data_IF_085906865350
#
_entry.id   IF_085906865350
#
_cell.length_a   1.000
_cell.length_b   1.000
_cell.length_c   1.000
_cell.angle_alpha   90.00
_cell.angle_beta   90.00
_cell.angle_gamma   90.00
#
_symmetry.space_group_name_H-M   'P 1'
#
loop_
_entity.id
_entity.type
_entity.pdbx_description
1 polymer ?
#
# COMPACT_ATOMS: atom_id res chain seq x y z
N UNK A 1 17.68 -22.49 12.98
CA UNK A 1 16.91 -23.74 13.28
C UNK A 1 15.89 -23.24 12.03
N UNK A 2 15.52 -24.19 10.94
CA UNK A 2 14.96 -24.38 9.87
C UNK A 2 13.57 -24.73 11.16
N UNK A 3 12.66 -23.60 10.19
CA UNK A 3 11.16 -23.88 10.94
C UNK A 3 10.51 -25.02 10.32
N UNK A 4 10.19 -26.24 11.41
CA UNK A 4 9.18 -27.37 11.12
C UNK A 4 8.27 -27.07 9.88
N UNK A 5 8.22 -28.19 8.97
CA UNK A 5 7.02 -27.68 8.05
C UNK A 5 5.45 -27.43 8.97
N UNK A 6 5.00 -28.34 9.63
CA UNK A 6 3.88 -28.12 10.34
C UNK A 6 3.35 -26.44 11.07
N UNK A 7 4.75 -25.81 11.57
CA UNK A 7 4.53 -24.25 11.86
C UNK A 7 4.10 -23.27 10.79
N UNK A 8 5.60 -23.67 9.41
CA UNK A 8 5.50 -22.89 8.55
C UNK A 8 4.06 -23.18 7.34
N UNK A 9 3.61 -24.42 7.65
CA UNK A 9 2.17 -24.51 6.84
C UNK A 9 1.02 -23.83 7.50
N UNK A 10 1.52 -23.94 8.98
CA UNK A 10 0.14 -23.66 9.53
C UNK A 10 -0.36 -21.69 9.47
N UNK A 11 1.53 -21.32 9.10
CA UNK A 11 1.50 -20.16 8.91
C UNK A 11 0.97 -19.69 7.62
N UNK A 12 1.36 -20.32 6.22
CA UNK A 12 1.61 -19.79 4.89
C UNK A 12 0.39 -19.86 4.33
N UNK A 13 -0.62 -21.32 5.05
CA UNK A 13 -2.01 -21.48 4.55
C UNK A 13 -3.05 -20.53 5.01
N UNK A 14 -3.19 -20.25 6.32
CA UNK A 14 -3.50 -18.50 6.80
C UNK A 14 -3.72 -17.24 5.91
N UNK A 15 -2.09 -17.18 4.79
CA UNK A 15 -2.02 -16.16 4.33
C UNK A 15 -2.24 -16.29 2.63
N UNK A 16 -2.17 -17.60 2.65
CA UNK A 16 -2.86 -18.52 1.09
C UNK A 16 -4.50 -18.48 1.68
N UNK A 17 -5.28 -17.51 -0.13
CA UNK A 17 -6.40 -17.30 0.16
C UNK A 17 -7.72 -18.20 -0.23
N UNK A 18 -6.94 -19.42 -0.52
CA UNK A 18 -8.02 -20.58 -1.03
C UNK A 18 -8.68 -21.18 0.21
N UNK A 19 -8.54 -20.39 1.42
CA UNK A 19 -8.53 -21.31 3.02
C UNK A 19 -9.11 -23.27 2.44
N UNK A 20 -8.82 -23.79 1.54
CA UNK A 20 -9.03 -25.01 1.80
C UNK A 20 -8.17 -26.20 1.08
N UNK A 21 -7.30 -25.63 0.58
CA UNK A 21 -6.14 -26.23 -0.41
C UNK A 21 -5.09 -26.25 0.34
N UNK A 22 -4.21 -27.09 0.92
CA UNK A 22 -2.93 -27.23 1.29
C UNK A 22 -2.16 -26.23 0.10
N UNK A 23 -2.18 -24.86 -0.21
CA UNK A 23 -0.92 -24.37 -1.21
C UNK A 23 0.46 -24.30 -0.71
N UNK A 24 0.76 -24.91 0.47
CA UNK A 24 1.81 -25.01 1.07
C UNK A 24 2.32 -26.56 1.47
N UNK A 25 2.91 -27.30 0.21
CA UNK A 25 2.70 -28.60 0.51
C UNK A 25 4.08 -29.18 1.02
N UNK A 26 4.48 -30.20 1.61
CA UNK A 26 5.11 -30.52 2.14
C UNK A 26 6.75 -30.76 0.56
N UNK A 27 6.02 -31.07 -0.30
CA UNK A 27 7.14 -30.63 -1.51
C UNK A 27 7.77 -29.40 -1.89
N UNK A 28 6.71 -28.39 -1.58
CA UNK A 28 7.17 -27.05 -1.69
C UNK A 28 8.33 -26.69 -0.66
N UNK A 29 7.94 -26.61 0.35
CA UNK A 29 8.84 -26.96 1.62
C UNK A 29 10.22 -27.50 1.32
N UNK A 30 10.26 -28.88 0.62
CA UNK A 30 11.31 -29.33 0.73
C UNK A 30 12.14 -28.86 -0.72
N UNK A 31 11.70 -28.33 -1.52
CA UNK A 31 11.78 -27.47 -2.28
C UNK A 31 12.41 -25.57 -2.46
N UNK A 32 12.03 -25.04 -1.29
CA UNK A 32 12.22 -24.04 -0.74
C UNK A 32 13.52 -24.14 0.48
N UNK A 33 13.73 -25.25 1.13
CA UNK A 33 14.38 -25.38 2.09
C UNK A 33 15.83 -24.37 2.18
N UNK A 34 16.31 -25.18 0.39
CA UNK A 34 17.86 -24.41 0.57
C UNK A 34 17.63 -22.71 0.54
N UNK A 35 16.83 -22.39 -0.50
CA UNK A 35 16.32 -20.42 -0.50
C UNK A 35 16.22 -20.61 1.09
N UNK A 36 15.54 -20.73 1.99
CA UNK A 36 15.17 -20.45 3.34
C UNK A 36 16.42 -20.34 3.72
N UNK A 37 17.32 -21.93 4.09
CA UNK A 37 18.48 -21.60 4.48
C UNK A 37 19.83 -21.00 4.06
N UNK A 38 19.73 -20.42 3.11
CA UNK A 38 20.35 -19.48 2.15
C UNK A 38 20.15 -17.75 2.52
N UNK A 39 18.83 -17.58 3.03
CA UNK A 39 18.79 -16.03 3.29
C UNK A 39 18.59 -16.38 4.37
N UNK A 40 18.17 -17.57 5.68
CA UNK A 40 18.64 -17.38 6.87
C UNK A 40 20.05 -16.89 7.40
N UNK A 41 20.98 -17.73 6.26
CA UNK A 41 22.17 -17.24 6.70
C UNK A 41 23.06 -15.78 6.09
N UNK A 42 22.53 -15.53 5.10
CA UNK A 42 22.58 -14.21 4.76
C UNK A 42 21.78 -13.19 5.70
N UNK A 43 21.20 -13.34 5.85
CA UNK A 43 20.63 -12.28 7.52
C UNK A 43 21.28 -12.48 8.92
N UNK A 44 21.28 -13.46 8.66
CA UNK A 44 23.26 -13.99 10.13
C UNK A 44 23.95 -12.72 9.97
N UNK A 45 24.86 -13.35 8.59
CA UNK A 45 25.80 -12.49 8.01
C UNK A 45 26.26 -11.62 8.16
N UNK A 46 24.70 -10.90 7.91
CA UNK A 46 24.73 -9.19 7.65
C UNK A 46 24.00 -8.53 9.33
N UNK A 47 23.81 -9.51 9.99
CA UNK A 47 23.62 -8.76 11.16
C UNK A 47 24.93 -8.99 12.64
N UNK A 48 26.02 -10.08 11.66
CA UNK A 48 27.22 -10.47 12.27
C UNK A 48 27.82 -9.45 11.76
N UNK A 49 27.91 -8.97 11.08
CA UNK A 49 28.95 -8.75 10.30
C UNK A 49 29.46 -6.94 10.56
N UNK A 50 28.81 -5.96 10.87
CA UNK A 50 28.24 -5.03 11.72
C UNK A 50 29.31 -4.79 13.28
N UNK A 51 29.63 -6.14 13.75
CA UNK A 51 30.08 -6.36 15.07
C UNK A 51 31.76 -7.14 14.63
N UNK A 52 31.72 -8.11 14.17
CA UNK A 52 33.02 -8.46 13.44
C UNK A 52 33.85 -7.57 12.78
N UNK A 53 33.20 -6.19 11.44
CA UNK A 53 33.51 -5.53 10.90
C UNK A 53 33.60 -4.09 11.19
N UNK A 54 33.53 -3.59 12.40
CA UNK A 54 33.17 -2.80 12.68
C UNK A 54 33.67 -0.87 11.47
N UNK A 55 34.50 -0.92 11.16
CA UNK A 55 35.05 -0.35 10.16
C UNK A 55 34.31 -0.18 8.89
N UNK A 56 33.72 -1.10 8.09
CA UNK A 56 33.21 -1.60 6.70
C UNK A 56 31.70 -1.31 7.07
N UNK A 57 31.28 -1.46 8.24
CA UNK A 57 29.72 -1.23 8.89
C UNK A 57 29.85 -0.02 8.99
N UNK A 58 30.58 0.89 10.09
CA UNK A 58 30.81 2.44 9.88
C UNK A 58 30.33 3.00 8.28
N UNK A 59 31.44 2.93 7.38
CA UNK A 59 31.22 3.38 6.08
C UNK A 59 29.74 2.82 5.33
N UNK A 60 29.38 1.87 5.37
CA UNK A 60 27.87 1.09 4.58
C UNK A 60 27.29 2.14 5.55
N UNK A 61 27.01 2.37 6.86
CA UNK A 61 25.94 3.03 7.76
C UNK A 61 26.43 4.89 7.34
N UNK A 62 27.30 5.23 7.33
CA UNK A 62 27.80 6.43 7.10
C UNK A 62 27.16 6.92 5.70
N UNK A 63 27.26 5.63 4.68
CA UNK A 63 26.71 6.42 3.36
C UNK A 63 25.20 5.83 3.29
N UNK A 64 24.21 5.38 3.69
CA UNK A 64 23.38 5.08 3.64
C UNK A 64 22.87 6.66 4.71
N UNK A 65 23.20 7.07 6.08
CA UNK A 65 22.42 8.44 6.32
C UNK A 65 22.85 9.41 5.52
N UNK A 66 24.08 9.43 4.66
CA UNK A 66 24.11 10.60 3.95
C UNK A 66 23.23 10.44 3.10
N UNK A 67 22.47 9.64 2.01
CA UNK A 67 21.56 9.17 1.72
C UNK A 67 19.94 9.48 2.29
N UNK A 68 19.83 9.26 3.38
CA UNK A 68 18.64 9.58 4.48
C UNK A 68 19.05 11.34 4.66
N UNK A 69 19.78 11.43 4.85
CA UNK A 69 19.99 13.86 4.98
C UNK A 69 19.69 14.08 3.72
N UNK A 70 19.92 13.63 2.65
CA UNK A 70 20.00 13.94 1.47
C UNK A 70 18.12 13.49 1.05
N UNK A 71 17.86 12.75 0.99
CA UNK A 71 16.24 12.41 0.90
C UNK A 71 15.46 13.27 1.93
N UNK A 72 15.77 13.79 2.72
CA UNK A 72 15.09 14.69 3.97
C UNK A 72 15.10 16.45 3.42
N UNK A 73 16.55 16.20 3.47
CA UNK A 73 16.56 17.76 2.88
C UNK A 73 15.79 17.90 1.22
N UNK A 74 15.88 17.30 0.21
CA UNK A 74 15.09 17.05 -0.59
C UNK A 74 13.33 16.96 -0.31
N UNK A 75 13.03 16.35 0.42
CA UNK A 75 11.35 16.48 0.84
C UNK A 75 11.31 17.70 1.71
N UNK A 76 11.94 18.22 2.50
CA UNK A 76 11.86 19.57 2.94
C UNK A 76 11.78 20.70 1.49
N UNK A 77 12.70 20.77 0.47
CA UNK A 77 12.96 21.74 -0.45
C UNK A 77 11.64 21.57 -0.94
N UNK A 78 11.28 20.03 -1.46
CA UNK A 78 10.08 19.91 -2.13
C UNK A 78 8.76 20.66 -1.40
N UNK A 79 8.34 20.36 -0.38
CA UNK A 79 6.99 20.90 0.82
C UNK A 79 7.16 22.12 0.73
N UNK A 80 8.49 23.11 0.50
CA UNK A 80 8.61 24.58 0.44
C UNK A 80 8.38 25.13 -1.16
N UNK A 81 8.56 24.24 -1.86
CA UNK A 81 8.63 24.63 -3.40
C UNK A 81 7.42 24.34 -3.85
N UNK A 82 6.40 23.15 -3.28
CA UNK A 82 4.86 23.14 -3.20
C UNK A 82 4.48 24.37 -2.32
N UNK A 83 4.58 24.74 -1.11
CA UNK A 83 4.03 25.75 -0.62
C UNK A 83 3.66 27.13 -1.34
N UNK A 84 5.02 27.49 -1.87
CA UNK A 84 5.44 28.52 -2.65
C UNK A 84 4.53 28.59 -4.19
N UNK A 85 4.18 27.25 -4.55
CA UNK A 85 3.36 27.19 -5.84
C UNK A 85 2.09 26.94 -5.11
N UNK A 86 1.29 27.80 -3.96
CA UNK A 86 -0.11 27.57 -3.64
C UNK A 86 -0.34 28.73 -4.18
N UNK A 87 -1.76 28.55 -4.71
CA UNK A 87 -2.55 29.18 -5.86
C UNK A 87 -3.12 30.67 -4.89
N UNK A 88 -2.82 31.84 -5.31
CA UNK A 88 -3.57 33.49 -4.57
C UNK A 88 -4.06 34.59 -5.39
N UNK A 89 -5.00 34.68 -4.64
CA UNK A 89 -5.95 35.65 -5.26
C UNK A 89 -6.83 35.41 -6.38
N UNK A 90 -7.09 35.42 -7.42
CA UNK A 90 -8.03 34.41 -8.39
C UNK A 90 -7.91 33.46 -9.23
N UNK A 91 -7.04 32.88 -9.00
CA UNK A 91 -5.94 31.42 -8.93
C UNK A 91 -6.96 30.24 -7.74
N UNK A 92 -6.82 30.95 -6.34
CA UNK A 92 -7.83 30.34 -5.48
C UNK A 92 -9.33 30.03 -5.74
N UNK A 93 -10.27 31.08 -5.72
CA UNK A 93 -11.41 31.28 -6.42
C UNK A 93 -11.41 30.35 -7.86
N UNK A 94 -10.28 29.99 -8.46
CA UNK A 94 -10.73 29.25 -10.06
C UNK A 94 -10.33 27.97 -9.48
N UNK A 95 -9.21 27.57 -8.54
CA UNK A 95 -9.20 26.22 -8.30
C UNK A 95 -10.36 25.46 -6.95
N UNK A 96 -10.46 26.42 -6.23
CA UNK A 96 -11.96 26.54 -5.50
C UNK A 96 -13.23 25.51 -6.10
N UNK A 97 -13.50 26.57 -7.58
CA UNK A 97 -14.38 26.31 -8.26
C UNK A 97 -14.43 24.87 -8.96
N UNK A 98 -13.10 24.89 -9.42
CA UNK A 98 -13.12 23.31 -9.82
C UNK A 98 -13.18 22.35 -9.13
N UNK A 99 -12.63 22.59 -7.83
CA UNK A 99 -12.94 21.97 -6.94
C UNK A 99 -14.57 21.51 -6.05
N UNK A 100 -15.00 22.39 -6.46
CA UNK A 100 -16.60 21.92 -6.09
C UNK A 100 -17.08 21.22 -7.35
N UNK A 101 -17.16 21.91 -8.45
CA UNK A 101 -17.53 21.43 -9.64
C UNK A 101 -17.17 19.61 -9.32
N UNK A 102 -15.65 18.86 -9.20
CA UNK A 102 -15.26 18.06 -9.06
C UNK A 102 -16.14 17.48 -8.16
N UNK A 103 -15.85 17.74 -6.79
CA UNK A 103 -16.96 17.13 -5.57
C UNK A 103 -18.74 16.80 -6.12
N UNK A 104 -19.13 17.77 -6.46
CA UNK A 104 -20.06 17.94 -7.28
C UNK A 104 -20.59 16.23 -7.70
N UNK A 105 -19.89 16.17 -9.10
CA UNK A 105 -19.61 15.23 -9.70
C UNK A 105 -19.63 14.39 -9.84
N UNK A 106 -18.62 13.97 -8.38
CA UNK A 106 -18.90 12.70 -7.85
C UNK A 106 -19.51 12.55 -6.55
N UNK A 107 -20.12 12.86 -6.30
CA UNK A 107 -21.20 13.15 -5.02
C UNK A 107 -22.55 12.66 -6.01
N UNK A 108 -23.11 12.64 -6.45
CA UNK A 108 -23.74 12.68 -7.86
C UNK A 108 -23.97 10.82 -7.77
N UNK A 109 -22.75 10.57 -7.95
CA UNK A 109 -21.80 8.77 -7.92
C UNK A 109 -22.35 7.96 -7.07
N UNK A 110 -21.90 8.91 -5.86
CA UNK A 110 -21.62 8.11 -4.34
C UNK A 110 -22.81 6.93 -3.77
N UNK A 111 -23.99 7.03 -4.35
CA UNK A 111 -25.33 6.70 -3.87
C UNK A 111 -26.04 5.44 -4.93
N UNK A 112 -24.92 5.51 -5.71
CA UNK A 112 -25.63 4.50 -7.04
C UNK A 112 -25.38 2.96 -6.89
N UNK A 113 -26.12 2.16 -7.09
CA UNK A 113 -26.06 0.56 -7.01
C UNK A 113 -24.69 0.39 -7.24
N UNK A 114 -24.24 -0.69 -6.71
CA UNK A 114 -23.05 -1.08 -6.75
C UNK A 114 -23.12 -2.00 -7.80
N UNK A 115 -21.82 -1.60 -8.67
CA UNK A 115 -21.57 -2.52 -10.31
C UNK A 115 -20.85 -3.95 -9.17
N UNK A 116 -21.42 -4.79 -10.74
CA UNK A 116 -20.91 -6.60 -10.37
C UNK A 116 -19.14 -6.27 -9.66
N UNK A 117 -18.33 -5.91 -10.53
CA UNK A 117 -16.80 -5.75 -10.38
C UNK A 117 -16.72 -5.20 -8.86
N UNK A 118 -17.33 -4.09 -8.46
CA UNK A 118 -17.52 -3.34 -7.57
C UNK A 118 -17.43 -4.11 -6.43
N UNK A 119 -19.13 -4.59 -6.29
CA UNK A 119 -19.51 -5.60 -4.91
C UNK A 119 -18.56 -6.95 -5.27
N UNK A 120 -18.04 -7.40 -6.58
CA UNK A 120 -17.54 -8.43 -6.14
C UNK A 120 -16.16 -8.19 -5.30
N UNK A 121 -15.41 -7.50 -5.64
CA UNK A 121 -14.25 -6.52 -5.11
C UNK A 121 -14.70 -6.34 -3.20
N UNK A 122 -15.53 -6.07 -2.65
CA UNK A 122 -15.95 -5.97 -1.40
C UNK A 122 -16.25 -7.34 -0.77
N UNK A 123 -16.92 -7.68 -1.66
CA UNK A 123 -17.14 -9.47 -1.05
C UNK A 123 -16.16 -10.48 -0.93
N UNK A 124 -15.26 -10.72 -2.26
CA UNK A 124 -14.00 -11.20 -2.24
C UNK A 124 -13.18 -10.89 -1.81
N UNK A 125 -12.86 -9.30 -1.50
CA UNK A 125 -11.16 -8.82 -1.22
C UNK A 125 -11.68 -7.99 0.32
N UNK A 126 -12.28 -7.52 0.39
CA UNK A 126 -12.12 -5.80 1.20
C UNK A 126 -13.06 -6.38 2.71
N UNK A 127 -13.86 -7.35 2.26
CA UNK A 127 -14.77 -7.39 3.78
C UNK A 127 -14.74 -8.71 4.61
N UNK A 128 -12.88 -9.35 3.77
CA UNK A 128 -12.15 -10.75 4.13
C UNK A 128 -11.13 -10.57 5.08
N UNK A 129 -10.55 -11.54 6.03
CA UNK A 129 -9.54 -11.21 6.82
C UNK A 129 -8.23 -10.37 6.12
N UNK A 130 -7.74 -9.74 7.08
CA UNK A 130 -6.47 -8.19 6.09
C UNK A 130 -5.27 -9.72 5.58
N UNK A 131 -5.05 -10.54 5.93
CA UNK A 131 -4.39 -11.58 4.94
C UNK A 131 -4.76 -12.25 3.56
N UNK A 132 -6.21 -12.41 3.89
CA UNK A 132 -6.87 -13.07 2.43
C UNK A 132 -6.59 -11.68 1.61
N UNK A 133 -7.28 -10.39 2.11
CA UNK A 133 -7.21 -9.57 1.18
C UNK A 133 -5.68 -9.23 0.17
N UNK A 134 -4.85 -9.09 0.86
CA UNK A 134 -3.14 -9.33 0.39
C UNK A 134 -2.50 -9.86 0.24
N UNK A 135 -3.31 -11.31 0.41
CA UNK A 135 -2.65 -12.41 -0.34
C UNK A 135 -3.25 -13.22 -1.53
N UNK A 136 -4.91 -12.74 -1.86
CA UNK A 136 -5.33 -13.50 -2.73
C UNK A 136 -5.34 -12.50 -4.17
N UNK A 137 -5.02 -13.14 -4.82
CA UNK A 137 -4.64 -13.20 -6.73
C UNK A 137 -5.12 -13.91 -7.43
N UNK A 138 -6.36 -14.56 -6.89
CA UNK A 138 -6.78 -15.46 -7.91
C UNK A 138 -7.70 -15.00 -8.87
N UNK A 139 -8.05 -13.59 -8.97
CA UNK A 139 -8.69 -12.38 -9.98
C UNK A 139 -8.09 -11.49 -9.69
N UNK A 140 -7.34 -10.68 -11.21
CA UNK A 140 -6.83 -9.74 -11.27
C UNK A 140 -8.35 -8.23 -10.67
N UNK A 141 -9.01 -8.52 -10.33
CA UNK A 141 -9.80 -7.10 -9.44
C UNK A 141 -9.77 -6.89 -8.20
N UNK A 142 -8.52 -7.53 -7.52
CA UNK A 142 -8.13 -7.09 -6.53
C UNK A 142 -6.90 -5.94 -6.28
N UNK A 143 -7.39 -5.19 -6.25
CA UNK A 143 -6.58 -3.56 -6.57
C UNK A 143 -5.96 -3.62 -4.86
N UNK A 144 -4.68 -4.05 -4.38
CA UNK A 144 -4.65 -4.54 -3.13
C UNK A 144 -4.84 -3.38 -1.93
N UNK A 145 -4.05 -2.38 -2.57
CA UNK A 145 -4.37 -0.69 -2.06
C UNK A 145 -5.38 -0.53 -2.11
N UNK A 146 -6.01 -0.14 -2.50
CA UNK A 146 -7.58 0.56 -2.64
C UNK A 146 -8.75 -0.61 -2.16
N UNK A 147 -8.49 -2.24 -1.64
CA UNK A 147 -9.39 -3.19 -1.05
C UNK A 147 -9.10 -3.20 0.95
N UNK A 148 -7.50 -2.31 0.43
CA UNK A 148 -6.73 -2.48 1.62
C UNK A 148 -7.81 -1.27 2.29
N UNK A 149 -8.10 0.00 1.75
CA UNK A 149 -8.18 1.80 2.21
C UNK A 149 -10.19 0.87 2.37
N UNK A 150 -10.69 0.49 1.51
CA UNK A 150 -11.94 -0.32 1.76
C UNK A 150 -12.63 -1.05 3.21
N UNK A 151 -11.18 -2.16 3.15
CA UNK A 151 -11.20 -2.82 4.74
C UNK A 151 -11.17 -1.67 5.91
N UNK A 152 -10.70 -0.44 5.89
CA UNK A 152 -10.29 0.55 6.72
C UNK A 152 -12.04 1.08 7.28
N UNK A 153 -12.47 1.03 6.05
CA UNK A 153 -13.47 1.89 6.22
C UNK A 153 -14.84 1.05 6.77
N UNK A 154 -15.15 -0.26 6.18
CA UNK A 154 -15.81 -1.15 6.37
C UNK A 154 -16.90 -1.36 7.63
N UNK A 155 -15.38 -1.73 9.10
CA UNK A 155 -16.03 -1.54 10.12
C UNK A 155 -16.68 0.11 10.97
N UNK A 156 -16.17 1.10 10.27
CA UNK A 156 -16.81 2.06 10.35
C UNK A 156 -17.83 2.35 10.15
N UNK A 157 -18.51 2.42 8.40
CA UNK A 157 -19.61 2.18 7.97
C UNK A 157 -20.35 1.63 7.33
N UNK A 158 -20.06 0.53 7.61
CA UNK A 158 -20.22 -0.47 6.64
C UNK A 158 -20.24 -0.63 5.27
N UNK A 159 -20.98 -1.42 4.62
CA UNK A 159 -20.66 -2.07 3.25
C UNK A 159 -21.98 -0.82 2.15
N UNK A 160 -22.28 -0.02 2.84
CA UNK A 160 -23.22 1.36 1.79
C UNK A 160 -22.93 1.68 0.29
N UNK A 161 -22.84 2.06 -0.80
CA UNK A 161 -22.05 2.04 -1.81
C UNK A 161 -21.04 3.05 -1.77
N UNK A 162 -21.60 4.31 -0.91
CA UNK A 162 -21.04 5.48 -0.59
C UNK A 162 -19.74 5.19 0.14
N UNK A 163 -19.85 4.50 1.03
CA UNK A 163 -18.43 4.28 1.95
C UNK A 163 -17.77 3.16 1.57
N UNK A 164 -18.19 2.23 0.41
CA UNK A 164 -17.33 1.63 -0.33
C UNK A 164 -16.31 2.60 -1.50
N UNK A 165 -16.87 3.72 -1.89
CA UNK A 165 -16.70 4.81 -2.74
C UNK A 165 -15.72 5.43 -1.54
N UNK A 166 -15.62 5.90 -0.78
CA UNK A 166 -14.74 6.99 0.20
C UNK A 166 -13.55 7.15 -0.39
N UNK A 167 -12.89 5.97 -0.38
CA UNK A 167 -11.37 6.09 -0.58
C UNK A 167 -11.42 6.78 -2.12
N UNK A 168 -11.94 5.96 -3.03
CA UNK A 168 -11.69 6.58 -4.39
C UNK A 168 -12.08 7.96 -4.44
N UNK A 169 -13.30 8.59 -3.84
CA UNK A 169 -13.96 9.95 -3.80
C UNK A 169 -12.85 10.95 -3.26
N UNK A 170 -11.87 10.66 -1.65
CA UNK A 170 -11.09 11.37 -1.63
C UNK A 170 -10.04 11.47 -2.06
N UNK A 171 -9.21 10.22 -2.53
CA UNK A 171 -7.90 10.33 -3.73
C UNK A 171 -8.70 11.41 -5.10
N UNK A 172 -9.52 10.99 -5.50
CA UNK A 172 -10.19 12.21 -7.07
C UNK A 172 -10.24 13.12 -6.48
N UNK A 173 -10.53 13.51 -5.44
CA UNK A 173 -10.49 15.19 -4.72
C UNK A 173 -9.45 15.33 -4.72
N UNK A 174 -8.72 14.77 -4.25
CA UNK A 174 -7.02 15.36 -3.70
C UNK A 174 -6.21 15.67 -4.91
N UNK A 175 -6.72 14.85 -6.25
CA UNK A 175 -6.26 14.61 -7.25
C UNK A 175 -6.18 15.96 -7.89
N UNK A 176 -7.65 16.60 -7.69
CA UNK A 176 -7.51 18.17 -8.43
C UNK A 176 -6.64 19.32 -7.95
N UNK A 177 -6.21 19.19 -6.38
CA UNK A 177 -5.38 20.59 -6.07
C UNK A 177 -3.53 19.98 -6.42
N UNK A 178 -3.53 18.33 -6.13
CA UNK A 178 -2.33 18.10 -6.67
C UNK A 178 -1.89 18.13 -8.10
N UNK A 179 -2.75 17.67 -9.08
CA UNK A 179 -2.59 18.18 -10.34
C UNK A 179 -2.45 19.54 -10.86
N UNK A 180 -2.89 20.58 -10.34
CA UNK A 180 -2.95 22.01 -10.40
C UNK A 180 -1.44 22.25 -9.83
N UNK A 181 -0.57 21.99 -8.82
CA UNK A 181 0.48 21.88 -8.36
C UNK A 181 1.80 21.76 -8.89
N UNK A 182 1.54 20.55 -9.60
CA UNK A 182 1.86 20.08 -10.76
C UNK A 182 2.44 20.64 -12.08
N UNK A 183 1.11 20.85 -12.73
CA UNK A 183 1.08 21.64 -13.70
C UNK A 183 1.88 23.17 -13.76
N UNK A 184 1.68 23.50 -12.58
CA UNK A 184 1.97 24.97 -12.42
C UNK A 184 3.20 25.15 -12.31
N UNK A 185 4.10 23.90 -12.14
CA UNK A 185 5.90 23.64 -11.59
C UNK A 185 6.42 23.25 -12.77
N UNK A 186 5.65 22.26 -13.90
CA UNK A 186 6.10 21.89 -15.17
C UNK A 186 6.20 22.94 -16.43
#
# INVERSE_FOLDING_TARGET
>A
GVLPYPSLSSLLNRLASDGQLESFSPALHHALLPLLILTGSLLTLLGVAPVLFPKFSRRLWGGLGNQWRSLSSDNRAFFQAFSRAWPKGWQLIALGMILLAGIFARVVYLQRPMGHDEAYTVMAFANTPLWNLLSDYHLPNNHIFHSLLVHLVIPIFGIPPWAVRLPAFLTGVFTIPVGYLFARKA
#
